data_IF_656247127023
#
_entry.id   IF_656247127023
#
_cell.length_a   1.000
_cell.length_b   1.000
_cell.length_c   1.000
_cell.angle_alpha   90.00
_cell.angle_beta   90.00
_cell.angle_gamma   90.00
#
_symmetry.space_group_name_H-M   'P 1'
#
loop_
_entity.id
_entity.type
_entity.pdbx_description
1 polymer ?
#
# COMPACT_ATOMS: atom_id res chain seq x y z
N UNK A 1 16.37 -23.21 -6.67
CA UNK A 1 17.64 -21.75 -6.80
C UNK A 1 17.50 -22.02 -8.46
N UNK A 2 16.87 -20.94 -8.86
CA UNK A 2 17.19 -20.72 -9.82
C UNK A 2 18.31 -20.13 -10.48
N UNK A 3 19.39 -20.86 -11.29
CA UNK A 3 20.74 -20.00 -10.94
C UNK A 3 21.03 -19.26 -12.36
N UNK A 4 19.76 -19.08 -13.22
CA UNK A 4 19.88 -18.18 -14.43
C UNK A 4 20.27 -16.80 -14.27
N UNK A 5 19.17 -15.63 -13.36
CA UNK A 5 19.71 -14.71 -12.88
C UNK A 5 21.03 -14.08 -12.50
N UNK A 6 21.43 -15.27 -11.59
CA UNK A 6 23.19 -14.96 -10.38
C UNK A 6 23.95 -15.31 -11.63
N UNK A 7 24.19 -16.28 -12.54
CA UNK A 7 24.81 -16.45 -13.98
C UNK A 7 24.95 -14.96 -14.39
N UNK A 8 23.58 -14.37 -15.00
CA UNK A 8 23.69 -13.46 -16.21
C UNK A 8 24.03 -12.13 -15.24
N UNK A 9 24.04 -11.83 -13.72
CA UNK A 9 24.57 -10.89 -13.16
C UNK A 9 26.18 -10.75 -13.28
N UNK A 10 27.09 -12.53 -12.92
CA UNK A 10 28.13 -12.15 -13.11
C UNK A 10 28.65 -12.10 -14.40
N UNK A 11 28.36 -12.98 -15.42
CA UNK A 11 28.54 -12.38 -16.61
C UNK A 11 28.30 -10.92 -16.52
N UNK A 12 27.36 -10.27 -16.38
CA UNK A 12 27.57 -8.79 -16.75
C UNK A 12 28.57 -7.78 -15.89
N UNK A 13 28.84 -8.21 -14.73
CA UNK A 13 30.24 -7.29 -14.09
C UNK A 13 31.48 -7.40 -14.37
N UNK A 14 31.90 -9.64 -14.98
CA UNK A 14 32.72 -9.58 -15.47
C UNK A 14 32.82 -8.40 -17.13
N UNK A 15 31.90 -8.65 -17.79
CA UNK A 15 32.15 -7.41 -19.14
C UNK A 15 32.44 -6.16 -18.79
N UNK A 16 32.37 -5.46 -17.21
CA UNK A 16 31.93 -4.25 -17.18
C UNK A 16 33.70 -4.10 -16.95
N UNK A 17 33.94 -5.28 -16.11
CA UNK A 17 35.85 -5.32 -15.70
C UNK A 17 36.67 -5.51 -17.10
N UNK A 18 35.94 -5.85 -17.77
CA UNK A 18 37.00 -6.12 -19.12
C UNK A 18 37.28 -4.99 -19.86
N UNK A 19 36.17 -4.29 -20.20
CA UNK A 19 35.51 -3.30 -20.60
C UNK A 19 36.71 -1.82 -20.17
N UNK A 20 36.53 -1.59 -18.81
CA UNK A 20 37.83 -0.83 -18.14
C UNK A 20 39.18 -1.27 -18.56
N UNK A 21 39.66 -2.65 -18.84
CA UNK A 21 40.42 -2.85 -18.87
C UNK A 21 40.86 -2.51 -20.12
N UNK A 22 39.86 -2.99 -21.47
CA UNK A 22 40.47 -2.20 -22.41
C UNK A 22 40.38 -0.80 -23.00
N UNK A 23 39.53 -0.40 -22.15
CA UNK A 23 39.81 1.32 -21.72
C UNK A 23 41.10 1.81 -21.81
N UNK A 24 41.53 1.44 -20.74
CA UNK A 24 42.98 1.54 -20.06
C UNK A 24 44.47 1.05 -21.47
N UNK A 25 43.82 -0.11 -21.83
CA UNK A 25 44.75 -0.80 -23.22
C UNK A 25 44.82 0.42 -24.34
N UNK A 26 43.16 0.72 -24.76
CA UNK A 26 43.24 1.69 -25.63
C UNK A 26 43.26 2.93 -25.50
N UNK A 27 43.52 3.80 -24.40
CA UNK A 27 44.31 5.01 -24.20
C UNK A 27 46.01 5.10 -24.15
N UNK A 28 46.65 3.93 -23.64
CA UNK A 28 47.67 3.36 -23.72
C UNK A 28 48.56 3.32 -25.47
N UNK A 29 47.65 2.55 -26.56
CA UNK A 29 48.32 2.38 -27.11
C UNK A 29 47.69 3.13 -28.35
N UNK A 30 46.89 4.25 -28.11
CA UNK A 30 46.38 5.36 -29.16
C UNK A 30 45.72 4.81 -30.35
N UNK A 31 44.67 3.56 -30.26
CA UNK A 31 44.19 2.86 -31.09
C UNK A 31 42.28 3.11 -30.60
N UNK A 32 41.92 4.00 -31.91
CA UNK A 32 40.69 4.21 -31.90
C UNK A 32 39.71 3.11 -32.20
N UNK A 33 40.41 2.32 -32.80
CA UNK A 33 38.75 1.11 -33.04
C UNK A 33 38.52 0.14 -31.76
N UNK A 34 39.80 0.28 -30.78
CA UNK A 34 39.53 -0.48 -29.19
C UNK A 34 38.68 0.56 -28.53
N UNK A 35 38.39 2.12 -28.80
CA UNK A 35 37.13 2.52 -28.36
C UNK A 35 35.53 2.35 -28.62
N UNK A 36 35.53 2.34 -29.68
CA UNK A 36 33.80 1.34 -30.03
C UNK A 36 34.11 0.52 -29.42
N UNK A 37 34.56 -1.23 -29.81
CA UNK A 37 34.62 -2.34 -29.22
C UNK A 37 33.93 -1.90 -27.45
N UNK A 38 34.92 -1.19 -27.19
CA UNK A 38 34.48 -0.75 -25.57
C UNK A 38 33.04 -0.55 -25.22
N UNK A 39 32.80 0.27 -26.24
CA UNK A 39 31.62 1.00 -25.57
C UNK A 39 30.65 -0.03 -26.17
N UNK A 40 30.19 -0.84 -26.92
CA UNK A 40 29.59 -2.01 -27.30
C UNK A 40 29.17 -3.16 -26.20
N UNK A 41 30.45 -3.08 -25.26
CA UNK A 41 31.08 -4.31 -24.52
C UNK A 41 30.30 -3.62 -23.61
N UNK A 42 30.18 -2.59 -22.97
CA UNK A 42 29.57 -2.06 -21.76
C UNK A 42 28.46 -2.01 -21.75
N UNK A 43 28.00 -1.47 -23.00
CA UNK A 43 26.24 -1.31 -23.30
C UNK A 43 25.76 -2.58 -22.93
N UNK A 44 25.89 -4.06 -23.94
CA UNK A 44 25.86 -5.32 -23.76
C UNK A 44 25.77 -5.28 -22.21
N UNK A 45 26.82 -5.30 -21.34
CA UNK A 45 26.75 -5.78 -19.73
C UNK A 45 26.11 -4.97 -18.72
N UNK A 46 25.05 -3.95 -19.44
CA UNK A 46 24.38 -2.89 -19.20
C UNK A 46 22.92 -4.26 -18.94
N UNK A 47 22.98 -4.18 -20.45
CA UNK A 47 21.67 -5.03 -20.72
C UNK A 47 21.36 -6.18 -20.45
N UNK A 48 22.79 -7.28 -19.65
CA UNK A 48 22.82 -8.69 -19.25
C UNK A 48 22.07 -8.24 -17.82
N UNK A 49 22.55 -7.13 -17.15
CA UNK A 49 22.23 -6.73 -15.64
C UNK A 49 20.67 -6.27 -15.51
N UNK A 50 20.22 -5.48 -16.61
CA UNK A 50 19.00 -5.22 -16.25
C UNK A 50 17.97 -6.49 -17.06
N UNK A 51 18.30 -7.33 -17.82
CA UNK A 51 17.56 -8.63 -17.84
C UNK A 51 17.88 -9.34 -16.73
N UNK A 52 18.40 -9.72 -15.96
CA UNK A 52 18.97 -10.48 -14.69
C UNK A 52 17.97 -10.15 -13.91
N UNK A 53 17.85 -8.55 -13.43
CA UNK A 53 16.98 -7.75 -12.85
C UNK A 53 15.39 -8.15 -13.13
N UNK A 54 15.30 -7.95 -14.04
CA UNK A 54 13.75 -8.38 -14.69
C UNK A 54 13.52 -9.71 -14.50
N UNK A 55 14.24 -10.13 -14.95
CA UNK A 55 13.67 -11.68 -14.75
C UNK A 55 13.82 -12.25 -12.97
N UNK A 56 14.15 -11.51 -12.20
CA UNK A 56 14.00 -11.88 -10.83
C UNK A 56 13.11 -11.11 -10.13
N UNK A 57 12.40 -10.09 -10.79
CA UNK A 57 10.81 -9.30 -10.81
C UNK A 57 9.43 -10.48 -11.13
N UNK A 58 10.22 -10.83 -12.29
CA UNK A 58 9.01 -11.64 -13.02
C UNK A 58 8.87 -12.63 -12.49
N UNK A 59 9.75 -13.07 -11.99
CA UNK A 59 9.94 -14.70 -11.07
C UNK A 59 9.35 -14.49 -9.36
N UNK A 60 8.27 -13.28 -9.43
CA UNK A 60 7.59 -13.55 -7.89
C UNK A 60 6.78 -14.62 -8.49
N UNK A 61 7.30 -16.04 -8.76
CA UNK A 61 5.77 -17.20 -8.81
C UNK A 61 4.75 -17.12 -7.94
N UNK A 62 3.51 -16.41 -8.79
CA UNK A 62 2.68 -16.69 -8.05
C UNK A 62 2.00 -18.37 -7.55
N UNK A 63 2.59 -18.47 -6.47
CA UNK A 63 2.33 -19.45 -5.61
C UNK A 63 0.80 -19.80 -5.35
N UNK A 64 -0.07 -20.50 -6.26
CA UNK A 64 -1.13 -21.18 -6.22
C UNK A 64 -0.47 -22.73 -6.23
N UNK A 65 -0.62 -22.97 -5.02
CA UNK A 65 -0.69 -24.75 -4.73
C UNK A 65 -1.91 -25.09 -5.23
N UNK A 66 -2.12 -25.59 -6.24
CA UNK A 66 -2.72 -26.37 -7.09
C UNK A 66 -2.39 -27.59 -6.65
N UNK A 67 -3.28 -27.88 -5.39
CA UNK A 67 -3.29 -29.51 -4.87
C UNK A 67 -4.04 -30.05 -5.55
N UNK A 68 -3.97 -31.11 -6.61
CA UNK A 68 -3.98 -32.74 -7.17
C UNK A 68 -4.57 -33.28 -5.93
N UNK A 69 -5.23 -32.62 -5.38
CA UNK A 69 -6.79 -33.86 -4.25
C UNK A 69 -7.04 -34.95 -5.42
N UNK A 70 -6.55 -36.10 -5.26
CA UNK A 70 -7.15 -37.48 -5.89
C UNK A 70 -8.67 -37.64 -5.26
N UNK A 71 -9.96 -37.59 -6.92
CA UNK A 71 -11.35 -37.98 -6.30
C UNK A 71 -11.28 -38.87 -5.56
N UNK A 72 -11.44 -38.99 -3.77
CA UNK A 72 -11.83 -39.98 -3.17
C UNK A 72 -13.54 -40.00 -3.70
N UNK A 73 -14.11 -40.87 -4.36
CA UNK A 73 -15.57 -40.87 -4.44
C UNK A 73 -16.07 -41.53 -2.92
N UNK A 74 -16.51 -41.18 -1.82
CA UNK A 74 -17.22 -41.00 -0.92
C UNK A 74 -17.89 -39.71 -0.92
N UNK A 75 -19.43 -40.41 -0.09
CA UNK A 75 -20.26 -39.09 0.26
C UNK A 75 -19.92 -39.00 1.63
N UNK A 76 -19.34 -37.31 1.52
CA UNK A 76 -19.09 -36.89 2.96
C UNK A 76 -20.82 -35.71 2.70
N UNK A 77 -21.63 -35.96 3.64
CA UNK A 77 -22.40 -35.50 4.57
C UNK A 77 -21.81 -34.58 5.69
N UNK A 78 -20.63 -33.74 5.07
CA UNK A 78 -19.79 -32.64 5.89
C UNK A 78 -20.94 -31.08 6.16
N UNK A 79 -21.84 -31.41 6.75
CA UNK A 79 -22.11 -29.88 7.36
C UNK A 79 -20.99 -29.21 7.32
N UNK A 80 -21.14 -28.21 6.24
CA UNK A 80 -19.92 -27.06 5.64
C UNK A 80 -20.18 -25.92 6.95
N UNK A 81 -19.61 -26.27 8.19
CA UNK A 81 -19.41 -24.64 9.24
C UNK A 81 -18.99 -23.83 8.49
N UNK A 82 -20.14 -22.83 7.84
CA UNK A 82 -19.80 -21.05 7.56
C UNK A 82 -19.44 -21.05 9.01
N UNK A 83 -18.17 -20.54 8.75
CA UNK A 83 -17.40 -19.84 10.10
C UNK A 83 -17.53 -18.28 9.84
N UNK A 84 -18.16 -17.72 10.71
CA UNK A 84 -18.44 -16.13 11.01
C UNK A 84 -17.42 -15.67 10.82
N UNK A 85 -17.27 -14.52 10.26
CA UNK A 85 -16.29 -13.59 10.22
C UNK A 85 -15.73 -12.81 11.83
N UNK A 86 -14.52 -12.75 11.79
CA UNK A 86 -14.12 -12.28 13.54
C UNK A 86 -13.19 -11.31 13.79
N UNK A 87 -12.98 -11.33 15.22
CA UNK A 87 -11.88 -9.55 14.53
C UNK A 87 -10.02 -10.52 14.86
N UNK A 88 -10.72 -11.58 14.73
CA UNK A 88 -9.04 -12.69 14.42
C UNK A 88 -8.77 -12.99 12.99
N UNK A 89 -9.50 -12.38 11.80
CA UNK A 89 -9.46 -12.62 10.35
C UNK A 89 -8.75 -10.64 10.80
N UNK A 90 -8.44 -10.14 11.18
CA UNK A 90 -8.02 -8.88 11.24
C UNK A 90 -6.73 -8.68 11.66
N UNK A 91 -5.55 -8.57 10.19
CA UNK A 91 -4.25 -8.50 10.26
C UNK A 91 -3.57 -6.87 10.56
N UNK A 92 -2.86 -6.81 11.94
CA UNK A 92 -2.33 -5.71 12.00
C UNK A 92 -0.55 -5.39 11.79
N UNK A 93 -0.13 -4.62 11.28
CA UNK A 93 1.68 -4.89 10.65
C UNK A 93 1.62 -3.08 10.75
N UNK A 94 3.31 -3.15 11.45
CA UNK A 94 3.70 -1.81 11.67
C UNK A 94 5.48 -1.48 11.48
N UNK A 95 5.42 -0.09 11.32
CA UNK A 95 6.64 0.12 11.22
C UNK A 95 7.26 1.81 11.55
N UNK A 96 7.83 1.98 12.43
CA UNK A 96 8.38 2.87 12.81
C UNK A 96 9.44 3.74 12.42
N UNK A 97 9.61 4.65 11.78
CA UNK A 97 11.00 5.05 11.60
C UNK A 97 11.17 6.46 11.61
N UNK A 98 12.36 7.62 11.86
CA UNK A 98 12.70 9.07 11.98
C UNK A 98 12.64 9.02 10.34
N UNK A 99 12.03 10.40 10.19
CA UNK A 99 12.54 11.24 8.60
C UNK A 99 13.44 12.30 8.69
N UNK A 100 14.86 12.02 9.07
CA UNK A 100 15.62 12.88 9.30
C UNK A 100 16.11 12.97 10.47
N UNK A 101 16.13 14.14 10.94
CA UNK A 101 16.43 15.35 12.22
C UNK A 101 14.90 15.71 12.71
N UNK A 102 14.15 15.13 12.24
CA UNK A 102 12.45 15.57 12.71
C UNK A 102 12.47 15.16 14.69
N UNK A 103 11.98 16.05 15.02
CA UNK A 103 11.50 15.99 16.32
C UNK A 103 10.00 14.56 16.63
N UNK A 104 9.67 13.74 15.48
CA UNK A 104 8.82 12.90 15.28
C UNK A 104 9.30 12.31 14.73
N UNK A 105 8.35 10.43 14.61
CA UNK A 105 8.55 9.46 13.96
C UNK A 105 7.47 9.44 13.07
N UNK A 106 7.20 8.78 11.96
CA UNK A 106 6.24 8.26 11.06
C UNK A 106 6.06 6.79 12.16
N UNK A 107 4.37 6.69 11.80
CA UNK A 107 3.88 5.45 12.00
C UNK A 107 3.37 5.08 10.94
N UNK A 108 3.90 3.86 9.95
CA UNK A 108 3.65 3.47 9.33
C UNK A 108 2.58 1.72 9.21
N UNK A 109 1.69 1.73 9.17
CA UNK A 109 0.73 0.93 9.29
C UNK A 109 -0.04 0.10 8.31
N UNK A 110 -0.75 -1.04 8.48
CA UNK A 110 -1.05 -1.60 7.04
C UNK A 110 -2.68 -2.78 7.92
N UNK A 111 -3.43 -2.81 7.97
CA UNK A 111 -4.31 -3.20 8.16
C UNK A 111 -5.11 -4.06 7.18
N UNK A 112 -5.20 -5.40 7.38
CA UNK A 112 -5.98 -6.23 5.89
C UNK A 112 -7.45 -6.74 7.13
N UNK A 113 -8.29 -6.94 6.26
CA UNK A 113 -9.24 -7.63 6.54
C UNK A 113 -9.44 -8.55 5.73
N UNK A 114 -9.01 -9.90 6.33
CA UNK A 114 -9.21 -11.31 5.85
C UNK A 114 -10.41 -12.14 5.67
N UNK A 115 -11.42 -11.36 5.92
CA UNK A 115 -12.60 -12.26 5.99
C UNK A 115 -13.40 -11.33 4.99
N UNK A 116 -14.76 -12.05 4.52
CA UNK A 116 -15.65 -12.67 3.11
C UNK A 116 -16.57 -10.70 3.58
N UNK A 117 -16.21 -10.37 4.65
CA UNK A 117 -17.21 -9.58 5.61
C UNK A 117 -17.29 -8.08 5.96
N UNK A 118 -17.74 -7.04 5.26
CA UNK A 118 -17.43 -5.87 5.75
C UNK A 118 -17.57 -5.74 7.46
N UNK A 119 -15.71 -5.24 7.89
CA UNK A 119 -15.76 -4.76 8.88
C UNK A 119 -15.84 -3.31 9.44
N UNK A 120 -16.86 -3.16 10.26
CA UNK A 120 -16.87 -1.56 11.27
C UNK A 120 -16.48 -1.63 12.62
N UNK A 121 -15.78 -0.45 12.81
CA UNK A 121 -15.25 -0.44 13.97
C UNK A 121 -13.98 0.78 14.32
N UNK A 122 -13.08 0.15 15.29
CA UNK A 122 -12.28 1.38 15.94
C UNK A 122 -11.07 0.50 15.84
N UNK A 123 -9.81 0.96 15.84
CA UNK A 123 -8.77 0.95 16.55
C UNK A 123 -8.01 1.38 16.80
N UNK A 124 -7.61 0.89 18.34
CA UNK A 124 -7.16 2.03 19.29
C UNK A 124 -5.65 1.74 19.19
N UNK A 125 -4.33 2.28 19.47
CA UNK A 125 -3.47 2.57 19.16
C UNK A 125 -2.69 2.88 20.34
N UNK A 126 -1.70 2.55 20.86
CA UNK A 126 -0.66 2.77 22.01
C UNK A 126 0.34 2.74 21.98
N UNK A 127 1.24 3.80 21.53
CA UNK A 127 2.61 3.91 21.78
C UNK A 127 3.26 4.29 22.86
N UNK A 128 4.49 3.21 23.14
CA UNK A 128 5.43 3.44 24.31
C UNK A 128 7.23 3.43 23.55
N UNK A 129 7.43 4.12 24.84
CA UNK A 129 8.82 3.87 24.74
C UNK A 129 9.68 3.00 25.15
N UNK A 130 11.17 3.13 25.04
CA UNK A 130 11.59 2.09 25.51
C UNK A 130 11.67 1.66 27.10
N UNK A 131 11.04 2.73 27.89
CA UNK A 131 11.02 2.27 29.14
C UNK A 131 9.21 1.88 29.59
N UNK A 132 8.23 1.38 28.03
CA UNK A 132 6.93 1.05 28.41
C UNK A 132 6.41 2.39 28.78
N UNK A 133 6.70 3.82 29.00
CA UNK A 133 5.49 4.53 28.94
C UNK A 133 5.05 4.95 27.84
N UNK A 134 3.81 5.52 27.91
CA UNK A 134 3.00 5.70 26.81
C UNK A 134 3.33 7.01 26.64
N UNK A 135 4.23 6.93 25.06
CA UNK A 135 4.18 8.31 24.44
C UNK A 135 2.99 9.17 23.71
N UNK A 136 2.45 8.51 23.11
CA UNK A 136 1.23 8.62 22.27
C UNK A 136 -0.16 7.59 21.98
N UNK A 137 -1.15 8.27 21.91
CA UNK A 137 -2.17 7.13 21.61
C UNK A 137 -3.30 8.06 20.38
N UNK A 138 -3.50 6.91 19.43
CA UNK A 138 -4.16 7.03 18.30
C UNK A 138 -5.92 5.72 18.19
N UNK A 139 -6.59 6.94 17.99
CA UNK A 139 -7.87 6.12 17.49
C UNK A 139 -8.08 5.82 16.44
N UNK A 140 -8.31 4.76 15.44
CA UNK A 140 -8.98 4.91 14.27
C UNK A 140 -10.24 4.55 13.89
N UNK A 141 -11.33 5.37 13.41
CA UNK A 141 -12.68 4.69 12.79
C UNK A 141 -12.31 4.25 11.47
N UNK A 142 -12.53 2.76 11.60
CA UNK A 142 -12.96 2.24 10.42
C UNK A 142 -14.19 1.90 10.34
N UNK A 143 -14.79 2.82 8.76
CA UNK A 143 -15.91 2.05 8.55
C UNK A 143 -15.77 1.74 6.68
N UNK A 144 -16.85 0.85 6.81
CA UNK A 144 -17.22 0.17 5.39
C UNK A 144 -15.81 -0.32 4.82
N UNK A 145 -14.90 -1.27 6.03
CA UNK A 145 -13.46 -1.98 5.62
C UNK A 145 -13.99 -3.07 4.64
N UNK A 146 -13.50 -3.48 3.71
CA UNK A 146 -13.72 -4.38 2.09
C UNK A 146 -12.96 -5.65 2.68
N UNK A 147 -14.24 -6.40 2.19
CA UNK A 147 -13.90 -7.72 2.32
C UNK A 147 -12.47 -8.21 1.32
N UNK A 148 -11.47 -8.82 1.94
CA UNK A 148 -10.13 -9.07 0.99
C UNK A 148 -9.38 -7.82 0.77
N UNK A 149 -9.04 -6.51 1.37
CA UNK A 149 -8.60 -5.56 1.07
C UNK A 149 -7.67 -5.07 2.02
N UNK A 150 -6.76 -4.08 1.87
CA UNK A 150 -5.62 -3.80 2.78
C UNK A 150 -5.98 -2.11 3.24
N UNK A 151 -5.90 -1.94 4.10
CA UNK A 151 -6.20 -0.40 4.59
C UNK A 151 -4.69 0.11 5.40
N UNK A 152 -4.11 1.44 4.62
CA UNK A 152 -2.54 1.60 4.56
C UNK A 152 -2.91 2.93 5.83
N UNK A 153 -3.23 3.37 7.14
CA UNK A 153 -2.55 4.90 7.63
C UNK A 153 -1.60 5.07 7.67
N UNK A 154 -1.18 6.17 7.92
CA UNK A 154 0.00 6.73 8.34
C UNK A 154 0.03 8.12 9.00
N UNK A 155 0.60 7.71 10.55
CA UNK A 155 0.47 8.92 11.83
C UNK A 155 2.07 9.72 12.11
N UNK A 156 2.23 10.86 12.22
CA UNK A 156 3.40 10.84 13.14
C UNK A 156 2.89 10.92 14.59
N UNK A 157 3.79 10.15 15.54
CA UNK A 157 4.24 10.26 16.73
C UNK A 157 5.44 10.79 17.21
N UNK A 158 5.72 10.54 18.46
CA UNK A 158 6.79 11.01 19.35
C UNK A 158 7.78 10.57 18.78
N UNK A 159 9.06 11.55 18.96
CA UNK A 159 10.15 10.66 18.38
C UNK A 159 10.33 9.79 19.44
N UNK A 160 10.38 9.38 20.75
CA UNK A 160 10.69 8.64 21.55
C UNK A 160 9.90 7.11 21.37
N UNK A 161 8.91 7.11 20.70
CA UNK A 161 7.97 6.21 20.54
C UNK A 161 8.90 5.21 19.74
N UNK A 162 9.22 3.68 20.48
CA UNK A 162 9.64 2.39 20.24
C UNK A 162 8.64 1.16 19.64
N UNK A 163 7.49 1.52 20.83
CA UNK A 163 6.73 0.13 20.27
C UNK A 163 5.41 0.96 20.25
N UNK A 164 4.15 -0.17 19.48
CA UNK A 164 2.65 0.20 19.64
C UNK A 164 2.34 -1.23 19.89
N UNK A 165 1.08 -0.77 20.42
CA UNK A 165 0.01 -1.84 20.68
C UNK A 165 -1.30 -1.39 20.12
N UNK A 166 -1.93 -2.20 19.90
CA UNK A 166 -3.67 -2.61 19.31
C UNK A 166 -4.09 -2.96 19.70
N UNK A 167 -5.46 -2.56 19.44
CA UNK A 167 -6.68 -3.32 19.67
C UNK A 167 -7.89 -3.21 18.78
N UNK A 168 -8.70 -4.04 18.13
CA UNK A 168 -9.61 -4.04 16.99
C UNK A 168 -10.93 -4.14 18.14
N UNK A 169 -11.99 -3.22 17.80
CA UNK A 169 -13.46 -3.06 18.24
C UNK A 169 -14.45 -3.25 17.44
N UNK A 170 -15.35 -3.61 17.21
CA UNK A 170 -16.53 -3.37 15.85
C UNK A 170 -17.11 -4.84 15.99
N UNK A 171 -17.56 -5.09 14.84
CA UNK A 171 -18.32 -6.04 13.84
C UNK A 171 -18.32 -6.07 12.56
N UNK A 172 -18.58 -7.53 12.13
CA UNK A 172 -18.71 -7.52 10.88
C UNK A 172 -20.02 -7.82 10.35
N UNK A 173 -20.56 -6.98 9.36
CA UNK A 173 -21.63 -7.02 8.57
C UNK A 173 -21.32 -7.99 7.34
N UNK A 174 -22.52 -8.46 7.38
CA UNK A 174 -22.83 -9.49 5.97
C UNK A 174 -23.50 -9.28 5.16
N UNK A 175 -24.49 -8.01 4.95
CA UNK A 175 -25.23 -7.12 4.17
C UNK A 175 -23.75 -6.75 3.20
N UNK A 176 -23.40 -7.46 2.48
CA UNK A 176 -22.16 -6.15 1.63
C UNK A 176 -24.11 -5.53 0.59
N UNK A 177 -24.09 -4.73 0.31
CA UNK A 177 -24.57 -3.54 -0.31
C UNK A 177 -23.70 -4.09 -1.28
N UNK A 178 -23.89 -4.19 -2.53
CA UNK A 178 -23.21 -5.15 -3.98
C UNK A 178 -22.72 -3.34 -4.29
N UNK A 179 -24.23 -2.54 -4.13
CA UNK A 179 -24.00 -0.86 -4.80
C UNK A 179 -22.73 -0.35 -4.13
N UNK A 180 -21.63 -0.64 -4.12
CA UNK A 180 -21.05 0.36 -3.43
C UNK A 180 -19.78 1.32 -4.46
N UNK A 181 -20.72 2.82 -4.81
CA UNK A 181 -19.86 3.18 -5.70
C UNK A 181 -18.66 3.73 -6.00
N UNK A 182 -18.05 3.38 -4.99
CA UNK A 182 -16.38 3.75 -4.60
C UNK A 182 -15.57 2.65 -3.69
N UNK A 183 -14.34 2.62 -3.81
CA UNK A 183 -13.41 1.86 -3.30
C UNK A 183 -12.61 3.18 -2.71
N UNK A 184 -12.15 2.65 -1.28
CA UNK A 184 -11.12 3.87 -0.62
C UNK A 184 -10.09 2.87 -0.61
N UNK A 185 -9.08 3.88 -1.21
CA UNK A 185 -7.54 3.23 -1.34
C UNK A 185 -6.33 3.02 -0.25
N UNK A 186 -6.87 4.48 0.29
CA UNK A 186 -5.94 4.87 1.62
C UNK A 186 -6.39 5.91 2.39
N UNK A 187 -6.34 6.06 3.31
CA UNK A 187 -6.60 6.78 4.39
C UNK A 187 -5.36 7.35 5.05
N UNK A 188 -4.85 9.03 5.80
CA UNK A 188 -3.98 9.34 5.94
C UNK A 188 -4.46 10.37 7.06
N UNK A 189 -4.18 9.63 8.32
CA UNK A 189 -4.40 10.66 9.75
C UNK A 189 -3.09 12.14 9.78
N UNK A 190 -3.23 12.95 9.83
CA UNK A 190 -2.59 14.16 10.60
C UNK A 190 -3.09 15.75 10.39
N UNK A 191 -2.31 16.24 11.26
CA UNK A 191 -2.95 17.69 11.27
C UNK A 191 -4.33 17.50 11.94
N UNK A 192 -4.88 16.43 12.82
CA UNK A 192 -6.21 16.21 13.26
C UNK A 192 -7.39 15.76 11.99
N UNK A 193 -6.90 16.00 10.55
CA UNK A 193 -7.79 15.59 9.98
C UNK A 193 -7.55 14.37 8.79
N UNK A 194 -8.60 14.20 8.44
CA UNK A 194 -8.66 12.89 7.76
C UNK A 194 -8.42 12.90 5.95
N UNK A 195 -7.57 12.16 5.33
CA UNK A 195 -7.76 12.22 4.06
C UNK A 195 -8.10 10.85 3.56
N UNK A 196 -8.75 10.78 2.79
CA UNK A 196 -9.60 9.47 2.03
C UNK A 196 -8.76 9.96 0.72
N UNK A 197 -8.05 8.29 -0.39
CA UNK A 197 -8.15 8.64 -1.44
C UNK A 197 -8.93 7.62 -2.26
N UNK A 198 -9.97 8.27 -3.07
CA UNK A 198 -10.69 6.98 -3.34
C UNK A 198 -10.64 7.08 -4.74
N UNK A 199 -11.32 5.72 -4.86
CA UNK A 199 -11.47 5.42 -6.44
C UNK A 199 -12.79 5.07 -6.90
N UNK A 200 -13.32 5.68 -7.76
CA UNK A 200 -14.52 5.61 -8.14
C UNK A 200 -15.03 5.30 -9.62
N UNK A 201 -15.91 4.51 -9.95
CA UNK A 201 -16.26 3.60 -11.33
C UNK A 201 -16.79 5.40 -11.91
N UNK A 202 -17.93 5.83 -11.21
CA UNK A 202 -18.55 7.70 -12.06
C UNK A 202 -18.05 8.52 -11.95
N UNK A 203 -17.70 9.26 -12.32
CA UNK A 203 -17.01 10.63 -12.07
C UNK A 203 -17.78 11.52 -12.26
N UNK A 204 -19.37 11.37 -12.77
CA UNK A 204 -20.15 12.73 -12.71
C UNK A 204 -20.31 13.60 -11.33
N UNK A 205 -20.43 14.48 -11.66
CA UNK A 205 -21.06 15.14 -10.18
C UNK A 205 -21.76 15.66 -9.26
N UNK A 206 -22.73 14.37 -9.57
CA UNK A 206 -23.68 13.94 -8.98
C UNK A 206 -23.12 12.55 -8.09
N UNK A 207 -22.61 11.66 -8.27
CA UNK A 207 -22.23 10.93 -7.77
C UNK A 207 -20.85 11.31 -6.76
N UNK A 208 -20.09 11.61 -7.27
CA UNK A 208 -18.87 12.90 -6.07
C UNK A 208 -19.89 13.34 -5.55
N UNK A 209 -20.87 14.09 -5.50
CA UNK A 209 -21.29 14.75 -4.26
C UNK A 209 -22.39 13.75 -3.63
N UNK A 210 -23.03 12.89 -4.16
CA UNK A 210 -23.60 12.01 -3.01
C UNK A 210 -22.23 10.96 -2.30
N UNK A 211 -21.11 10.66 -2.62
CA UNK A 211 -20.28 10.07 -2.20
C UNK A 211 -19.76 11.24 -0.99
N UNK A 212 -19.07 12.36 -1.47
CA UNK A 212 -19.46 12.90 0.28
C UNK A 212 -20.28 13.63 1.20
N UNK A 213 -21.47 13.68 0.56
CA UNK A 213 -22.46 13.38 1.76
C UNK A 213 -22.65 11.84 2.32
N UNK A 214 -21.63 10.88 1.60
CA UNK A 214 -21.83 9.70 2.66
C UNK A 214 -21.13 9.61 3.93
N UNK A 215 -20.04 10.39 3.67
CA UNK A 215 -18.89 10.61 4.07
C UNK A 215 -18.90 11.16 5.14
N UNK A 216 -19.87 12.57 5.25
CA UNK A 216 -19.55 13.32 6.17
C UNK A 216 -20.93 12.53 7.07
N UNK A 217 -22.32 11.75 6.66
CA UNK A 217 -22.65 11.28 7.50
C UNK A 217 -22.08 9.60 8.21
N UNK A 218 -21.43 9.29 7.42
CA UNK A 218 -20.54 8.05 8.12
C UNK A 218 -19.43 8.58 9.10
N UNK A 219 -18.83 9.39 8.92
CA UNK A 219 -17.72 9.73 9.68
C UNK A 219 -18.39 10.56 11.32
N UNK A 220 -17.52 10.31 12.19
CA UNK A 220 -17.89 11.14 13.24
C UNK A 220 -17.19 12.03 13.60
N UNK A 221 -17.73 13.25 13.47
CA UNK A 221 -16.79 14.61 13.06
C UNK A 221 -16.56 15.05 14.80
N UNK A 222 -16.70 14.04 15.94
CA UNK A 222 -16.50 14.47 16.97
C UNK A 222 -14.46 13.96 17.41
N UNK A 223 -14.28 12.76 16.28
CA UNK A 223 -13.13 12.62 16.19
C UNK A 223 -12.12 13.28 15.33
N UNK A 224 -12.60 14.10 14.94
CA UNK A 224 -11.23 14.99 13.96
C UNK A 224 -11.85 16.07 13.54
N UNK A 225 -10.48 17.39 12.98
CA UNK A 225 -11.42 18.79 12.51
C UNK A 225 -11.99 18.96 11.65
N UNK A 226 -11.99 17.71 10.74
CA UNK A 226 -12.84 17.40 9.28
C UNK A 226 -12.33 16.36 8.29
N UNK A 227 -12.62 16.19 7.19
CA UNK A 227 -11.75 15.62 6.22
C UNK A 227 -11.95 16.03 4.81
N UNK A 228 -10.60 15.31 4.18
CA UNK A 228 -10.11 15.59 2.91
C UNK A 228 -10.65 14.30 2.13
N UNK A 229 -11.00 14.13 1.00
CA UNK A 229 -11.07 13.48 -0.18
C UNK A 229 -10.51 13.65 -1.55
N UNK A 230 -9.90 12.90 -1.77
CA UNK A 230 -9.46 12.66 -3.21
C UNK A 230 -9.82 11.94 -4.17
N UNK A 231 -10.24 12.07 -5.16
CA UNK A 231 -11.33 11.23 -5.85
C UNK A 231 -10.32 11.20 -7.41
N UNK A 232 -10.12 9.39 -7.44
CA UNK A 232 -9.46 8.89 -8.42
C UNK A 232 -10.24 8.01 -9.47
N UNK A 233 -10.03 8.05 -10.99
CA UNK A 233 -11.28 6.94 -11.61
C UNK A 233 -10.66 5.65 -11.38
N UNK A 234 -11.64 4.92 -11.07
CA UNK A 234 -11.09 3.25 -11.10
C UNK A 234 -10.60 2.72 -12.33
N UNK A 235 -9.08 2.99 -12.22
CA UNK A 235 -8.23 1.74 -13.59
C UNK A 235 -7.52 1.12 -12.87
N UNK A 236 -6.77 0.45 -13.04
CA UNK A 236 -6.37 -1.24 -12.71
C UNK A 236 -4.60 -0.72 -12.18
N UNK A 237 -4.24 0.93 -12.68
CA UNK A 237 -2.53 1.31 -11.76
C UNK A 237 -2.70 2.66 -11.47
N UNK A 238 -3.78 3.00 -10.94
CA UNK A 238 -3.56 4.65 -10.29
C UNK A 238 -2.71 4.82 -9.68
N UNK A 239 -1.49 5.18 -9.87
CA UNK A 239 -0.71 5.41 -8.98
C UNK A 239 -1.11 7.15 -8.04
N UNK A 240 -1.16 6.84 -7.06
CA UNK A 240 -1.97 7.84 -6.20
C UNK A 240 -0.99 9.40 -5.47
N UNK A 241 -1.35 9.85 -7.14
CA UNK A 241 -0.51 11.07 -7.44
C UNK A 241 -1.41 12.13 -6.90
N UNK A 242 -1.41 13.27 -6.56
CA UNK A 242 -2.52 14.34 -6.11
C UNK A 242 -2.42 15.06 -7.81
N UNK A 243 -1.78 14.79 -8.64
CA UNK A 243 -2.06 15.64 -9.92
C UNK A 243 -2.64 14.64 -10.84
N UNK A 244 -2.98 13.46 -10.64
CA UNK A 244 -4.12 12.42 -11.07
C UNK A 244 -5.92 12.05 -10.69
N UNK A 245 -5.76 13.02 -9.55
CA UNK A 245 -7.01 13.61 -8.69
C UNK A 245 -8.13 14.30 -9.82
N UNK A 246 -9.16 13.39 -9.97
CA UNK A 246 -9.97 14.25 -11.19
C UNK A 246 -10.65 14.96 -10.51
N UNK A 247 -10.95 15.38 -8.81
CA UNK A 247 -11.75 16.34 -8.03
C UNK A 247 -11.23 16.03 -6.26
N UNK A 248 -11.49 17.17 -5.71
CA UNK A 248 -11.29 17.19 -4.28
C UNK A 248 -12.37 17.56 -3.68
N UNK A 249 -12.42 17.28 -2.23
CA UNK A 249 -13.52 17.56 -0.96
C UNK A 249 -12.76 17.76 0.02
N UNK A 250 -13.45 18.71 0.90
CA UNK A 250 -12.61 19.06 2.26
C UNK A 250 -14.19 19.87 2.46
N UNK A 251 -14.04 18.82 3.84
CA UNK A 251 -15.01 19.31 4.72
C UNK A 251 -14.11 19.58 6.30
N UNK A 252 -14.06 20.87 6.42
CA UNK A 252 -13.82 21.62 7.40
C UNK A 252 -15.02 21.06 8.92
N UNK A 253 -14.89 20.44 9.86
CA UNK A 253 -16.05 20.54 10.77
C UNK A 253 -15.95 21.48 12.10
N UNK A 254 -14.85 22.19 11.87
CA UNK A 254 -14.69 23.49 12.89
C UNK A 254 -15.05 24.67 12.66
N UNK A 255 -15.08 24.98 11.33
CA UNK A 255 -16.33 26.12 10.57
C UNK A 255 -17.16 26.06 9.76
N UNK A 256 -17.89 25.00 9.62
CA UNK A 256 -18.99 23.82 9.24
C UNK A 256 -18.94 24.17 7.80
N UNK A 257 -17.88 24.66 7.06
CA UNK A 257 -17.88 24.54 5.64
C UNK A 257 -17.31 23.60 4.65
N UNK A 258 -18.04 23.34 3.77
CA UNK A 258 -17.46 22.38 2.90
C UNK A 258 -17.63 23.01 1.38
N UNK A 259 -16.29 22.19 0.76
CA UNK A 259 -16.35 22.05 -0.79
C UNK A 259 -15.97 21.10 -1.51
N UNK A 260 -16.50 21.17 -2.19
CA UNK A 260 -15.75 19.81 -3.70
C UNK A 260 -15.77 21.05 -4.96
N UNK A 261 -14.42 20.22 -5.54
CA UNK A 261 -13.91 20.90 -6.66
C UNK A 261 -13.61 19.31 -7.52
N UNK A 262 -13.63 20.02 -8.46
CA UNK A 262 -13.99 19.20 -9.61
C UNK A 262 -13.03 19.76 -11.24
N UNK A 263 -12.02 18.67 -11.20
CA UNK A 263 -11.06 19.29 -12.03
C UNK A 263 -10.85 18.96 -13.76
#
# INVERSE_FOLDING_TARGET
>A
MNLLPIILYLIGVAGIIISLLLIVFAIKRGAKSSLNLVGIVFLLSIILISAGTGITFFKKESSFEQVETQLSTQPIDKEIKVTEASIDDLNFQYKLYSLGSSTNKNAEMTINNNSDSIFNGEIKLTFTDSSQTVTDTLSLPIKNFMPNTSYKPTALVSSNAVNLDYSFSGKFDTNIDKNIPFTIKKITFGNKFFRFDVSVEDTSSQNLNNICNQFAAQYDLSLCDGFLIYFYPSTENVNVNFNDAIGDFHLDNVSKKSKLIIY
#
